data_IF_149138385672
#
_entry.id   IF_149138385672
#
_cell.length_a   1.000
_cell.length_b   1.000
_cell.length_c   1.000
_cell.angle_alpha   90.00
_cell.angle_beta   90.00
_cell.angle_gamma   90.00
#
_symmetry.space_group_name_H-M   'P 1'
#
loop_
_entity.id
_entity.type
_entity.pdbx_description
1 polymer ?
#
# COMPACT_ATOMS: atom_id res chain seq x y z
N UNK A 1 9.00 -9.69 -71.38
CA UNK A 1 9.82 -8.91 -70.44
C UNK A 1 9.13 -8.65 -68.98
N UNK A 2 8.46 -10.04 -68.12
CA UNK A 2 9.57 -9.46 -66.75
C UNK A 2 9.70 -8.52 -66.18
N UNK A 3 8.77 -8.47 -65.38
CA UNK A 3 9.12 -8.18 -63.58
C UNK A 3 7.78 -8.23 -62.63
N UNK A 4 7.31 -8.75 -62.02
CA UNK A 4 8.31 -9.06 -60.51
C UNK A 4 6.91 -8.09 -59.62
N UNK A 5 5.64 -8.51 -59.31
CA UNK A 5 5.53 -9.37 -58.05
C UNK A 5 6.62 -9.18 -57.23
N UNK A 6 5.94 -9.19 -56.10
CA UNK A 6 6.17 -9.48 -54.03
C UNK A 6 6.67 -8.13 -53.45
N UNK A 7 5.93 -7.54 -52.45
CA UNK A 7 5.68 -6.94 -50.86
C UNK A 7 4.90 -6.04 -51.00
N UNK A 8 3.61 -5.89 -50.10
CA UNK A 8 3.59 -6.91 -49.33
C UNK A 8 4.74 -7.69 -48.37
N UNK A 9 5.14 -6.30 -47.67
CA UNK A 9 5.08 -6.74 -46.14
C UNK A 9 4.58 -5.56 -45.14
N UNK A 10 3.81 -5.77 -44.41
CA UNK A 10 3.33 -5.77 -42.78
C UNK A 10 3.67 -4.14 -42.60
N UNK A 11 2.99 -3.31 -42.69
CA UNK A 11 2.50 -2.02 -41.47
C UNK A 11 1.83 -3.64 -40.24
N UNK A 12 2.93 -3.57 -39.91
CA UNK A 12 2.36 -4.42 -38.24
C UNK A 12 1.37 -3.81 -37.90
N UNK A 13 0.37 -4.49 -38.04
CA UNK A 13 -0.19 -5.16 -36.58
C UNK A 13 -0.42 -4.36 -35.02
N UNK A 14 -1.54 -4.00 -34.77
CA UNK A 14 -1.37 -3.92 -33.67
C UNK A 14 -0.50 -2.74 -32.57
N UNK A 15 -0.56 -1.44 -32.94
CA UNK A 15 -0.77 -0.32 -31.92
C UNK A 15 -1.89 -0.64 -30.97
N UNK A 16 -2.08 -1.90 -30.67
CA UNK A 16 -2.64 -2.13 -28.96
C UNK A 16 -1.99 -1.92 -28.18
N UNK A 17 -1.38 -1.28 -27.55
CA UNK A 17 -1.43 -0.98 -26.40
C UNK A 17 -1.95 -1.72 -25.28
N UNK A 18 -1.78 -3.46 -25.06
CA UNK A 18 -2.27 -3.96 -24.57
C UNK A 18 -1.47 -3.40 -23.27
N UNK A 19 -2.23 -2.55 -22.70
CA UNK A 19 -2.65 -2.21 -21.22
C UNK A 19 -2.78 -3.31 -20.47
N UNK A 20 -1.81 -4.14 -20.11
CA UNK A 20 -1.76 -5.01 -19.14
C UNK A 20 -3.46 -4.88 -18.47
N UNK A 21 -4.00 -5.98 -18.41
CA UNK A 21 -5.34 -5.59 -17.60
C UNK A 21 -5.32 -5.34 -16.46
N UNK A 22 -5.32 -4.79 -15.23
CA UNK A 22 -5.06 -4.97 -13.83
C UNK A 22 -5.87 -6.03 -13.32
N UNK A 23 -4.85 -7.36 -12.67
CA UNK A 23 -5.64 -8.40 -11.94
C UNK A 23 -6.58 -8.57 -10.94
N UNK A 24 -7.13 -7.80 -10.68
CA UNK A 24 -7.52 -7.65 -9.28
C UNK A 24 -8.42 -9.00 -8.66
N UNK A 25 -8.73 -10.07 -9.35
CA UNK A 25 -9.26 -10.95 -8.79
C UNK A 25 -7.71 -11.68 -7.98
N UNK A 26 -6.74 -11.85 -8.89
CA UNK A 26 -5.75 -12.48 -8.48
C UNK A 26 -5.22 -12.00 -7.44
N UNK A 27 -5.24 -10.40 -7.10
CA UNK A 27 -4.88 -9.36 -6.30
C UNK A 27 -5.58 -10.21 -4.93
N UNK A 28 -6.96 -9.98 -5.09
CA UNK A 28 -7.82 -10.29 -4.24
C UNK A 28 -7.49 -11.80 -3.38
N UNK A 29 -7.50 -12.90 -4.20
CA UNK A 29 -6.95 -14.23 -3.92
C UNK A 29 -5.94 -14.39 -3.40
N UNK A 30 -4.21 -13.37 -3.73
CA UNK A 30 -2.90 -13.42 -2.90
C UNK A 30 -2.99 -13.05 -1.78
N UNK A 31 -3.63 -11.64 -1.64
CA UNK A 31 -3.93 -11.41 -0.32
C UNK A 31 -4.52 -12.18 0.82
N UNK A 32 -5.65 -12.82 0.35
CA UNK A 32 -6.45 -13.83 1.79
C UNK A 32 -5.27 -14.99 1.86
N UNK A 33 -4.27 -15.15 0.76
CA UNK A 33 -3.45 -16.63 1.10
C UNK A 33 -2.47 -16.05 2.32
N UNK A 34 -1.85 -15.14 2.24
CA UNK A 34 -0.46 -14.39 2.44
C UNK A 34 -0.90 -14.37 4.45
N UNK A 35 -2.14 -15.31 5.09
CA UNK A 35 -2.56 -15.28 6.08
C UNK A 35 -1.71 -16.52 6.85
N UNK A 36 -1.22 -17.01 6.35
CA UNK A 36 -0.65 -18.37 7.09
C UNK A 36 1.09 -18.38 7.45
N UNK A 37 1.66 -17.33 7.34
CA UNK A 37 3.03 -16.71 7.42
C UNK A 37 3.36 -16.06 8.49
N UNK A 38 1.65 -15.34 9.67
CA UNK A 38 2.70 -14.53 10.35
C UNK A 38 2.85 -14.71 11.90
N UNK A 39 4.43 -14.31 11.78
CA UNK A 39 4.61 -14.29 13.34
C UNK A 39 3.70 -13.68 14.16
N UNK A 40 2.80 -14.42 15.01
CA UNK A 40 1.60 -14.12 15.86
C UNK A 40 1.84 -13.15 17.23
N UNK A 41 3.39 -13.12 17.24
CA UNK A 41 4.00 -12.25 18.69
C UNK A 41 3.66 -10.92 18.57
N UNK A 42 3.50 -10.07 17.80
CA UNK A 42 3.46 -8.78 17.73
C UNK A 42 2.00 -8.55 16.88
N UNK A 43 1.42 -9.37 16.37
CA UNK A 43 -0.07 -9.20 15.86
C UNK A 43 -0.83 -8.93 17.34
N UNK A 44 -0.66 -10.11 18.09
CA UNK A 44 -1.74 -9.58 19.48
C UNK A 44 -1.00 -8.50 20.03
N UNK A 45 -0.42 -7.89 20.09
CA UNK A 45 0.22 -7.00 20.76
C UNK A 45 -0.41 -5.60 20.36
N UNK A 46 0.05 -5.57 18.77
CA UNK A 46 -1.10 -4.52 18.07
C UNK A 46 -2.58 -4.55 18.03
N UNK A 47 -2.76 -5.81 18.42
CA UNK A 47 -4.52 -6.06 18.38
C UNK A 47 -4.65 -4.99 20.04
N UNK A 48 -4.19 -5.61 20.96
CA UNK A 48 -4.22 -5.20 22.33
C UNK A 48 -4.18 -4.04 22.56
N UNK A 49 -2.88 -3.16 22.12
CA UNK A 49 -2.58 -1.81 22.06
C UNK A 49 -3.87 -0.57 21.80
N UNK A 50 -4.23 -1.37 20.17
CA UNK A 50 -4.83 -0.58 19.30
C UNK A 50 -6.40 -0.28 19.84
N UNK A 51 -6.72 -1.85 20.17
CA UNK A 51 -8.19 -1.44 20.30
C UNK A 51 -8.73 -1.51 22.00
N UNK A 52 -7.93 -1.87 22.62
CA UNK A 52 -8.27 -2.35 24.06
C UNK A 52 -7.66 -0.99 24.85
N UNK A 53 -6.33 -0.44 24.79
CA UNK A 53 -5.70 0.36 25.33
C UNK A 53 -5.92 1.83 24.72
N UNK A 54 -5.97 1.90 23.16
CA UNK A 54 -6.12 3.14 22.62
C UNK A 54 -4.88 3.64 22.71
N UNK A 55 -3.57 3.06 23.05
CA UNK A 55 -2.54 3.66 23.23
C UNK A 55 -1.52 3.83 21.61
N UNK A 56 -1.36 4.43 20.70
CA UNK A 56 -1.22 4.47 19.95
C UNK A 56 -0.28 5.81 19.18
N UNK A 57 0.85 5.98 20.08
CA UNK A 57 1.57 7.41 19.38
C UNK A 57 2.84 6.80 20.80
N UNK A 58 3.83 7.40 20.02
CA UNK A 58 5.34 7.86 21.04
C UNK A 58 5.12 9.32 22.27
N UNK A 59 5.44 8.79 23.69
CA UNK A 59 4.88 10.02 24.42
C UNK A 59 6.73 10.72 24.68
N UNK A 60 6.59 11.88 24.93
CA UNK A 60 7.69 12.29 25.94
C UNK A 60 8.12 12.59 26.65
N UNK A 61 8.88 13.01 27.52
CA UNK A 61 8.72 13.76 29.29
C UNK A 61 8.39 15.23 28.95
N UNK A 62 7.57 15.10 30.02
CA UNK A 62 6.95 16.72 30.31
C UNK A 62 6.04 16.86 29.57
N UNK A 63 5.21 16.13 28.91
CA UNK A 63 4.32 16.16 27.13
C UNK A 63 4.63 17.06 26.24
N UNK A 64 5.98 16.74 26.22
CA UNK A 64 6.81 17.52 24.71
C UNK A 64 6.28 16.93 23.41
N UNK A 65 6.40 17.89 22.49
CA UNK A 65 6.12 17.52 21.24
C UNK A 65 7.31 16.37 20.61
N UNK A 66 7.59 15.52 19.79
CA UNK A 66 8.24 15.14 19.02
C UNK A 66 9.37 15.79 18.00
N UNK A 67 10.17 15.80 17.90
CA UNK A 67 10.86 16.35 16.31
C UNK A 67 11.53 15.92 15.81
N UNK A 68 11.65 16.27 14.70
CA UNK A 68 12.51 15.62 13.68
C UNK A 68 14.07 15.45 13.97
N UNK A 69 14.81 13.98 14.13
CA UNK A 69 15.89 13.85 13.70
C UNK A 69 16.54 14.46 12.72
N UNK A 70 18.24 15.26 13.02
CA UNK A 70 18.20 15.20 11.78
C UNK A 70 19.31 14.57 11.33
N UNK A 71 19.11 13.21 11.49
CA UNK A 71 19.70 12.31 10.73
C UNK A 71 18.77 10.83 10.94
N UNK A 72 17.26 11.45 10.19
CA UNK A 72 16.10 10.31 10.70
C UNK A 72 17.01 9.13 9.44
N UNK A 73 16.57 7.95 10.03
CA UNK A 73 16.81 6.96 9.71
C UNK A 73 15.39 6.34 8.66
N UNK A 74 15.51 6.46 7.47
CA UNK A 74 14.31 6.37 6.22
C UNK A 74 14.14 4.86 6.34
N UNK A 75 13.05 4.35 5.95
CA UNK A 75 12.89 2.93 5.75
C UNK A 75 11.38 3.03 5.30
N UNK A 76 11.35 3.26 3.84
CA UNK A 76 10.28 3.53 3.08
C UNK A 76 10.33 1.98 2.49
N UNK A 77 9.37 0.90 2.78
CA UNK A 77 9.41 -0.53 2.48
C UNK A 77 8.27 -0.94 1.48
N UNK A 78 7.64 -0.09 1.01
CA UNK A 78 6.41 -0.23 0.30
C UNK A 78 5.26 -1.16 1.32
N UNK A 79 4.53 -1.65 0.44
CA UNK A 79 3.71 -2.74 1.49
C UNK A 79 4.19 -3.41 2.14
N UNK A 80 5.25 -3.24 2.74
CA UNK A 80 5.70 -4.50 3.84
C UNK A 80 5.45 -4.25 5.73
N UNK A 81 5.70 -5.63 6.22
CA UNK A 81 5.27 -5.54 7.65
C UNK A 81 5.42 -6.57 8.19
N UNK A 82 6.03 -6.95 9.31
CA UNK A 82 6.20 -8.60 9.89
C UNK A 82 6.22 -9.17 8.89
N UNK A 83 7.14 -9.16 7.98
CA UNK A 83 7.75 -9.87 7.19
C UNK A 83 7.09 -10.69 6.20
N UNK A 84 5.79 -9.93 5.94
CA UNK A 84 5.02 -9.92 4.73
C UNK A 84 5.69 -8.93 3.74
N UNK A 85 5.51 -8.76 2.55
CA UNK A 85 5.66 -8.02 1.65
C UNK A 85 5.00 -8.09 0.12
N UNK A 86 3.96 -7.36 0.17
CA UNK A 86 3.13 -7.33 -0.61
C UNK A 86 4.07 -6.75 -2.39
N UNK A 87 4.32 -7.20 -3.43
CA UNK A 87 4.43 -6.65 -4.46
C UNK A 87 3.16 -6.08 -5.60
N UNK A 88 2.89 -4.89 -5.43
CA UNK A 88 1.96 -5.17 -5.91
C UNK A 88 2.10 -4.77 -8.07
N UNK A 89 3.38 -5.04 -7.93
CA UNK A 89 3.76 -4.58 -9.61
C UNK A 89 3.40 -6.25 -10.12
N UNK A 90 3.68 -7.26 -9.46
CA UNK A 90 3.40 -8.46 -9.86
C UNK A 90 1.93 -8.86 -10.43
N UNK A 91 1.16 -7.82 -9.86
CA UNK A 91 -0.35 -7.88 -10.37
C UNK A 91 -0.75 -6.78 -11.21
N UNK A 92 0.12 -5.66 -11.77
CA UNK A 92 -0.05 -4.91 -12.38
C UNK A 92 -1.17 -3.56 -12.05
N UNK A 93 -0.39 -3.92 -10.67
CA UNK A 93 -1.22 -3.09 -9.38
C UNK A 93 -0.06 -1.30 -8.64
N UNK A 94 1.09 -1.28 -9.31
CA UNK A 94 1.93 -0.82 -8.62
C UNK A 94 1.63 0.67 -8.44
N UNK A 95 0.62 1.53 -8.64
CA UNK A 95 -0.08 2.40 -8.11
C UNK A 95 -0.10 1.91 -6.34
N UNK A 96 -0.61 1.19 -5.89
CA UNK A 96 -1.29 0.50 -4.43
C UNK A 96 0.38 0.62 -3.52
N UNK A 97 1.22 0.40 -4.22
CA UNK A 97 3.01 0.72 -4.14
C UNK A 97 3.10 2.23 -3.78
N UNK A 98 2.74 3.08 -4.20
CA UNK A 98 3.06 4.14 -4.38
C UNK A 98 2.06 4.63 -2.86
N UNK A 99 0.78 3.86 -2.98
CA UNK A 99 0.25 4.68 -1.38
C UNK A 99 0.64 4.05 -0.43
N UNK A 100 1.29 3.14 -0.03
CA UNK A 100 2.45 2.37 0.55
C UNK A 100 3.47 2.99 0.98
N UNK A 101 4.48 3.48 -0.21
CA UNK A 101 5.45 4.31 0.31
C UNK A 101 4.88 5.22 0.88
N UNK A 102 3.75 6.52 0.54
CA UNK A 102 3.19 7.56 1.18
C UNK A 102 2.83 7.32 2.78
N UNK A 103 2.34 6.03 2.97
CA UNK A 103 1.95 5.57 4.26
C UNK A 103 3.47 5.55 5.52
N UNK A 104 4.18 5.05 4.66
CA UNK A 104 5.65 4.91 5.56
C UNK A 104 6.34 5.96 5.62
N UNK A 105 6.52 7.35 4.68
CA UNK A 105 6.54 8.46 4.94
C UNK A 105 5.69 9.65 5.98
N UNK A 106 4.43 9.24 6.27
CA UNK A 106 3.48 9.48 6.66
C UNK A 106 3.69 9.14 8.18
N UNK A 107 4.32 7.87 8.75
CA UNK A 107 4.35 7.83 9.80
C UNK A 107 5.33 7.52 10.29
N UNK A 108 6.82 8.22 9.55
CA UNK A 108 7.86 9.02 9.73
C UNK A 108 8.11 9.99 10.59
N UNK A 109 7.23 10.91 9.79
CA UNK A 109 6.42 12.31 10.34
C UNK A 109 6.13 12.75 11.42
N UNK A 110 6.77 13.36 12.25
CA UNK A 110 6.67 13.80 13.74
C UNK A 110 5.79 14.59 14.12
N UNK A 111 4.78 14.99 13.40
CA UNK A 111 3.38 15.73 13.44
C UNK A 111 2.51 15.04 13.16
N UNK A 112 2.73 14.02 12.52
CA UNK A 112 1.55 12.88 11.77
C UNK A 112 1.05 11.98 12.95
N UNK A 113 -0.60 11.85 12.91
CA UNK A 113 -0.66 11.14 13.82
C UNK A 113 -1.21 9.99 13.00
N UNK A 114 -1.25 8.19 13.61
CA UNK A 114 -1.24 7.56 13.29
C UNK A 114 -2.96 7.32 12.29
N UNK A 115 -3.72 7.74 12.48
CA UNK A 115 -5.10 8.18 12.29
C UNK A 115 -5.25 8.44 10.81
N UNK A 116 -4.51 9.66 10.84
CA UNK A 116 -4.03 10.63 9.83
C UNK A 116 -3.32 9.79 8.89
N UNK A 117 -2.65 9.09 8.79
CA UNK A 117 -2.19 8.51 7.97
C UNK A 117 -2.73 7.32 7.29
N UNK A 118 -3.41 6.92 7.98
CA UNK A 118 -4.25 5.54 7.86
C UNK A 118 -5.38 6.10 6.72
N UNK A 119 -6.56 6.85 7.39
CA UNK A 119 -6.94 7.69 6.14
C UNK A 119 -6.78 8.49 4.85
N UNK A 120 -5.51 8.88 4.95
CA UNK A 120 -4.90 9.32 4.22
C UNK A 120 -4.28 8.25 3.10
N UNK A 121 -4.07 7.26 3.39
CA UNK A 121 -3.38 5.59 2.59
C UNK A 121 -4.98 4.82 2.23
N UNK A 122 -6.25 4.94 3.24
CA UNK A 122 -7.06 4.22 2.67
C UNK A 122 -7.72 5.47 1.54
N UNK A 123 -7.62 6.31 1.38
CA UNK A 123 -7.93 7.66 0.81
C UNK A 123 -6.80 7.37 -0.76
N UNK A 124 -5.62 7.00 -0.92
CA UNK A 124 -5.16 6.90 -1.62
C UNK A 124 -5.63 5.74 -2.61
N UNK A 125 -5.59 4.55 -1.81
CA UNK A 125 -5.60 3.63 -2.77
C UNK A 125 -7.54 3.50 -3.12
N UNK A 126 -8.69 3.75 -2.45
CA UNK A 126 -9.64 4.33 -3.09
C UNK A 126 -9.67 4.95 -4.48
N UNK A 127 -8.91 5.90 -4.25
CA UNK A 127 -8.56 6.94 -5.74
C UNK A 127 -7.81 6.20 -6.72
N UNK A 128 -7.06 5.33 -6.37
CA UNK A 128 -6.47 4.46 -7.53
C UNK A 128 -7.08 3.34 -7.80
N UNK A 129 -8.33 3.01 -7.31
CA UNK A 129 -9.86 1.88 -7.65
C UNK A 129 -10.24 2.73 -8.91
N UNK A 130 -10.60 3.91 -8.05
CA UNK A 130 -11.44 4.97 -8.96
C UNK A 130 -10.97 5.27 -10.33
N UNK A 131 -9.87 5.22 -10.52
CA UNK A 131 -9.06 5.90 -11.74
C UNK A 131 -8.72 4.72 -12.55
N UNK A 132 -8.46 3.47 -11.84
CA UNK A 132 -8.31 2.49 -12.90
C UNK A 132 -9.62 1.91 -13.26
N UNK A 133 -10.83 2.17 -12.60
CA UNK A 133 -12.17 1.54 -13.13
C UNK A 133 -12.88 2.62 -13.84
N UNK A 134 -12.53 3.59 -14.10
CA UNK A 134 -12.79 4.90 -15.30
C UNK A 134 -12.21 4.13 -16.42
N UNK A 135 -10.59 4.07 -16.43
CA UNK A 135 -9.34 3.76 -17.49
C UNK A 135 -10.04 2.45 -18.33
N UNK A 136 -10.67 1.68 -17.20
CA UNK A 136 -10.25 0.09 -17.80
C UNK A 136 -11.97 -0.33 -17.69
N UNK A 137 -12.53 0.86 -18.02
CA UNK A 137 -14.83 0.08 -17.62
C UNK A 137 -15.09 -0.69 -17.19
N UNK A 138 -14.54 -0.77 -15.54
CA UNK A 138 -14.69 -1.87 -15.09
C UNK A 138 -16.49 -1.93 -14.69
N UNK A 139 -16.78 -3.36 -14.52
CA UNK A 139 -18.18 -3.54 -14.53
C UNK A 139 -18.06 -3.63 -12.85
N UNK A 140 -18.84 -3.92 -12.08
CA UNK A 140 -19.28 -4.28 -10.69
C UNK A 140 -18.61 -5.10 -9.80
N UNK A 141 -18.36 -6.20 -10.53
CA UNK A 141 -17.55 -7.02 -10.24
C UNK A 141 -16.06 -6.72 -9.84
N UNK A 142 -15.30 -6.33 -10.63
CA UNK A 142 -13.71 -5.55 -10.32
C UNK A 142 -13.85 -4.27 -9.90
N UNK A 143 -15.06 -3.78 -9.68
CA UNK A 143 -15.58 -2.59 -8.40
C UNK A 143 -14.99 -3.29 -7.04
N UNK A 144 -16.25 -4.14 -7.02
CA UNK A 144 -16.43 -4.54 -5.74
C UNK A 144 -14.93 -5.34 -4.75
N UNK A 145 -14.15 -6.37 -5.91
CA UNK A 145 -13.11 -6.69 -5.64
C UNK A 145 -11.61 -5.96 -5.60
N UNK A 146 -11.40 -4.56 -5.64
CA UNK A 146 -10.87 -3.37 -5.50
C UNK A 146 -11.02 -3.37 -4.07
N UNK A 147 -12.58 -2.38 -4.06
CA UNK A 147 -12.71 -2.20 -2.91
C UNK A 147 -12.43 -3.39 -1.68
N UNK A 148 -12.93 -4.69 -1.88
CA UNK A 148 -12.58 -5.58 -0.84
C UNK A 148 -11.00 -5.71 -0.82
N UNK A 149 -10.06 -5.25 -1.76
CA UNK A 149 -8.76 -4.80 -1.56
C UNK A 149 -8.32 -3.88 -0.63
N UNK A 150 -8.93 -3.05 -0.65
CA UNK A 150 -9.04 -1.62 0.09
C UNK A 150 -8.91 -2.03 1.22
N UNK A 151 -10.13 -2.32 1.66
CA UNK A 151 -10.80 -2.53 3.18
C UNK A 151 -9.81 -3.55 3.89
N UNK A 152 -9.45 -4.65 3.45
CA UNK A 152 -8.54 -5.68 3.74
C UNK A 152 -7.35 -4.96 4.18
N UNK A 153 -6.78 -3.98 3.47
CA UNK A 153 -5.49 -3.28 3.46
C UNK A 153 -5.82 -1.83 4.74
N UNK A 154 -6.52 -1.37 4.76
CA UNK A 154 -6.83 -0.52 5.28
C UNK A 154 -7.59 -1.07 7.23
N UNK A 155 -8.05 -2.55 7.17
CA UNK A 155 -8.27 -3.43 8.60
C UNK A 155 -7.24 -3.57 9.00
N UNK A 156 -6.04 -3.87 7.74
CA UNK A 156 -4.64 -4.33 8.83
C UNK A 156 -3.61 -3.44 8.63
N UNK A 157 -4.15 -2.03 8.03
CA UNK A 157 -3.43 -0.90 9.15
C UNK A 157 -3.61 -0.67 10.41
N UNK A 158 -5.13 -0.28 10.39
CA UNK A 158 -5.88 0.15 11.31
C UNK A 158 -5.23 -0.73 12.69
N UNK A 159 -5.87 -2.06 12.61
CA UNK A 159 -5.97 -3.03 13.59
C UNK A 159 -4.49 -3.59 13.95
N UNK A 160 -3.47 -3.74 13.02
CA UNK A 160 -1.97 -4.16 13.23
C UNK A 160 -1.03 -2.92 12.48
N UNK A 161 -1.25 -2.59 12.92
CA UNK A 161 -0.02 -0.79 12.33
C UNK A 161 0.47 -0.37 13.56
N UNK A 162 0.19 -0.13 14.98
CA UNK A 162 1.10 0.78 16.02
C UNK A 162 1.98 0.35 16.16
N UNK A 163 2.60 -1.23 16.33
CA UNK A 163 4.34 -0.93 16.48
C UNK A 163 4.81 -0.44 15.07
N UNK A 164 4.77 -0.81 14.28
CA UNK A 164 5.15 -0.45 12.80
C UNK A 164 5.14 1.21 12.75
N UNK A 165 3.59 1.79 13.17
CA UNK A 165 3.64 3.45 13.73
C UNK A 165 5.05 3.96 14.71
N UNK A 166 4.94 3.48 15.59
CA UNK A 166 5.76 3.80 16.91
C UNK A 166 7.40 3.43 16.23
N UNK A 167 7.57 2.33 15.47
CA UNK A 167 8.66 2.51 15.40
C UNK A 167 9.20 3.33 14.27
N UNK A 168 8.29 3.13 13.05
CA UNK A 168 8.41 4.92 12.01
C UNK A 168 8.83 6.14 12.70
N UNK A 169 8.36 6.59 13.80
CA UNK A 169 8.17 7.61 14.69
C UNK A 169 9.50 7.84 15.66
N UNK A 170 9.91 6.37 16.44
CA UNK A 170 11.43 6.61 16.63
C UNK A 170 12.37 6.58 15.71
N UNK A 171 12.32 6.33 14.57
CA UNK A 171 13.41 6.41 13.82
C UNK A 171 13.34 7.97 13.01
N UNK A 172 12.25 8.28 12.61
CA UNK A 172 11.90 9.77 12.34
C UNK A 172 12.51 11.06 13.39
N UNK A 173 12.00 10.61 14.75
CA UNK A 173 11.79 11.79 15.37
C UNK A 173 12.60 11.23 16.63
N UNK A 174 12.29 12.11 17.78
CA UNK A 174 13.04 12.33 19.30
C UNK A 174 12.13 13.08 20.01
N UNK A 175 12.67 12.75 21.17
CA UNK A 175 12.11 14.02 21.99
C UNK A 175 13.54 15.11 21.92
N UNK A 176 13.20 16.28 22.08
CA UNK A 176 13.21 17.20 22.23
C UNK A 176 14.79 17.65 23.42
#
# INVERSE_FOLDING_TARGET
>A
MRQCLIFLICLPLLGLTLAKKVEIDNLYRAILKDQEGIEHKNLLIDLLIDNVLGLCYVSCPGGASLVPRPDPIVDINGCGSYNIHIDFELFNAGEFNQCCNGHDVCYESCDSTKNKCDTTFERCLKDVCNTWAAEQNWGLIQKTACSGVVKAMNEAVENFGCNAYKKAQLRGCKCP
#
